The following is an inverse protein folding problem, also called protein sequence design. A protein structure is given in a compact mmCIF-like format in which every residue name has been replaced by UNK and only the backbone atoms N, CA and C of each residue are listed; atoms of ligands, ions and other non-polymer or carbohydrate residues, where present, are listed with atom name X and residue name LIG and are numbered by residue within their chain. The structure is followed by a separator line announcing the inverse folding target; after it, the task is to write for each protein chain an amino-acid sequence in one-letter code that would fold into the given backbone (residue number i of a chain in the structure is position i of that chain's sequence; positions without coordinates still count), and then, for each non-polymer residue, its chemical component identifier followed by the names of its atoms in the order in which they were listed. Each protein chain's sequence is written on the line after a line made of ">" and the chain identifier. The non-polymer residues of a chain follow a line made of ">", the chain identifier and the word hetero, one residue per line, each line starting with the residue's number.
data_IF_262097703967
#
_entry.id   IF_262097703967
#
_cell.length_a   1.000
_cell.length_b   1.000
_cell.length_c   1.000
_cell.angle_alpha   90.00
_cell.angle_beta   90.00
_cell.angle_gamma   90.00
#
_symmetry.space_group_name_H-M   'P 1'
#
loop_
_entity.id
_entity.type
_entity.pdbx_description
1 polymer ?
#
# COMPACT_ATOMS: atom_id res chain seq x y z
N UNK A 1 -5.15 -7.09 16.01
CA UNK A 1 -4.45 -6.09 15.61
C UNK A 1 -4.63 -6.45 13.99
N UNK A 2 -4.64 -4.96 13.81
CA UNK A 2 -4.88 -4.85 12.40
C UNK A 2 -3.05 -3.84 11.68
N UNK A 3 -3.47 -4.75 10.46
CA UNK A 3 -2.55 -5.31 9.18
C UNK A 3 -2.64 -3.74 8.34
N UNK A 4 -1.58 -3.29 7.95
CA UNK A 4 -1.14 -2.32 6.75
C UNK A 4 -0.74 -2.34 6.27
N UNK A 5 -0.56 -2.88 5.00
CA UNK A 5 0.63 -3.15 3.81
C UNK A 5 0.56 -2.30 2.98
N UNK A 6 1.99 -1.76 2.53
CA UNK A 6 2.16 -1.17 1.09
C UNK A 6 2.97 -1.59 0.40
N UNK A 7 2.21 -1.50 -0.69
CA UNK A 7 2.82 -2.15 -1.94
C UNK A 7 4.15 -1.47 -2.89
N UNK A 8 4.88 -1.69 -3.29
CA UNK A 8 6.24 -1.11 -4.11
C UNK A 8 7.23 -2.38 -4.48
N UNK A 9 8.02 -1.86 -5.01
CA UNK A 9 9.05 -2.86 -5.22
C UNK A 9 10.67 -1.84 -4.93
N UNK A 10 11.17 -3.28 -3.97
CA UNK A 10 12.22 -3.11 -3.12
C UNK A 10 13.97 -2.06 -4.23
N UNK A 11 14.69 -1.19 -3.68
CA UNK A 11 15.99 -0.94 -4.42
C UNK A 11 15.69 1.02 -4.21
N UNK A 12 16.58 1.26 -4.49
CA UNK A 12 17.01 2.46 -4.59
C UNK A 12 16.39 2.93 -5.96
N UNK A 13 16.90 2.35 -6.82
CA UNK A 13 15.85 2.67 -8.17
C UNK A 13 14.74 2.78 -8.50
N UNK A 14 13.69 2.06 -7.62
CA UNK A 14 12.28 2.44 -7.59
C UNK A 14 11.66 3.52 -6.73
N UNK A 15 12.91 4.00 -5.95
CA UNK A 15 12.37 4.93 -4.72
C UNK A 15 11.78 6.10 -5.39
N UNK A 16 10.26 6.58 -4.71
CA UNK A 16 9.95 7.76 -5.59
C UNK A 16 9.20 7.55 -6.60
N UNK A 17 8.77 6.19 -7.37
CA UNK A 17 8.24 6.02 -8.37
C UNK A 17 7.12 6.02 -7.97
N UNK A 18 5.55 5.99 -9.13
CA UNK A 18 4.67 5.60 -8.74
C UNK A 18 3.78 4.62 -8.48
N UNK A 19 4.73 3.32 -8.64
CA UNK A 19 4.78 2.22 -7.87
C UNK A 19 4.76 1.92 -6.98
N UNK A 20 5.20 2.74 -5.95
CA UNK A 20 6.14 3.06 -4.64
C UNK A 20 5.01 3.97 -3.88
N UNK A 21 3.85 4.07 -4.24
CA UNK A 21 2.95 5.20 -3.40
C UNK A 21 3.36 4.64 -2.25
N UNK A 22 2.34 3.35 -2.18
CA UNK A 22 2.49 2.28 -1.25
C UNK A 22 3.57 2.06 0.00
N UNK A 23 4.77 2.20 -0.54
CA UNK A 23 5.97 2.26 0.43
C UNK A 23 5.82 3.64 0.76
N UNK A 24 5.67 4.47 0.04
CA UNK A 24 5.52 6.10 0.83
C UNK A 24 4.30 6.72 1.70
N UNK A 25 3.02 5.83 1.76
CA UNK A 25 2.20 5.67 2.58
C UNK A 25 2.70 5.33 3.95
N UNK A 26 3.16 4.07 4.20
CA UNK A 26 4.03 3.18 5.27
C UNK A 26 4.76 3.89 5.88
N UNK A 27 6.05 4.92 4.97
CA UNK A 27 6.85 5.64 5.43
C UNK A 27 6.04 7.28 6.14
N UNK A 28 5.41 7.58 5.67
CA UNK A 28 4.49 8.53 6.48
C UNK A 28 4.13 8.29 8.16
N UNK A 29 3.24 7.05 7.78
CA UNK A 29 2.49 6.76 9.00
C UNK A 29 4.13 6.02 9.91
N UNK A 30 4.80 5.32 9.48
CA UNK A 30 6.25 5.21 10.52
C UNK A 30 6.53 6.51 11.13
N UNK A 31 6.66 8.10 10.66
CA UNK A 31 7.10 8.83 10.71
C UNK A 31 6.10 9.42 12.09
N UNK A 32 4.51 9.66 11.50
CA UNK A 32 3.81 10.05 11.96
C UNK A 32 3.19 9.41 13.81
N UNK A 33 3.57 8.12 13.71
CA UNK A 33 3.64 7.33 14.91
C UNK A 33 4.99 7.46 15.31
N UNK A 34 6.12 7.89 15.21
CA UNK A 34 7.56 7.37 15.99
C UNK A 34 7.60 6.31 15.71
N UNK A 35 7.56 5.79 14.93
CA UNK A 35 7.55 4.06 14.61
C UNK A 35 9.13 3.60 15.10
N UNK A 36 9.98 2.86 15.78
CA UNK A 36 11.17 2.29 15.85
C UNK A 36 11.79 1.76 14.96
N UNK A 37 13.15 1.22 14.73
CA UNK A 37 13.89 0.72 13.77
C UNK A 37 12.53 -0.50 12.97
N UNK A 38 12.91 -0.52 11.76
CA UNK A 38 12.01 -1.58 11.23
C UNK A 38 12.82 -2.91 11.30
N UNK A 39 11.90 -3.94 11.45
CA UNK A 39 12.72 -5.19 11.59
C UNK A 39 11.99 -6.06 10.20
N UNK A 40 13.27 -7.09 9.54
CA UNK A 40 13.32 -7.89 8.77
C UNK A 40 12.09 -9.07 9.15
N UNK A 41 11.52 -9.49 8.33
CA UNK A 41 10.80 -10.94 8.15
C UNK A 41 9.84 -11.18 7.48
N UNK A 42 9.63 -12.30 6.80
CA UNK A 42 8.92 -12.62 5.99
C UNK A 42 8.57 -11.76 4.64
N UNK A 43 9.90 -11.57 3.98
CA UNK A 43 10.58 -11.23 2.81
C UNK A 43 10.29 -9.35 3.23
N UNK A 44 9.61 -9.00 3.97
CA UNK A 44 9.54 -7.88 4.59
C UNK A 44 10.28 -7.11 5.07
N UNK A 45 10.43 -5.44 5.21
CA UNK A 45 10.25 -4.96 6.26
C UNK A 45 9.28 -4.58 7.50
N UNK A 46 9.12 -4.95 8.35
CA UNK A 46 7.63 -4.01 9.19
C UNK A 46 8.00 -3.93 10.40
N UNK A 47 7.34 -2.47 11.19
CA UNK A 47 7.46 -1.96 12.32
C UNK A 47 5.87 -1.78 13.01
N UNK A 48 6.27 -2.36 14.52
CA UNK A 48 4.70 -2.26 15.27
C UNK A 48 4.71 -0.40 15.50
N UNK A 49 3.29 -0.35 15.25
CA UNK A 49 3.04 1.28 16.05
C UNK A 49 1.54 1.22 16.84
N UNK A 50 1.72 1.73 17.80
CA UNK A 50 0.67 2.42 18.33
C UNK A 50 -0.52 3.59 17.58
N UNK A 51 -1.81 3.47 17.00
CA UNK A 51 -3.10 4.09 16.27
C UNK A 51 -4.06 4.27 17.26
N UNK A 52 -3.92 5.38 18.38
CA UNK A 52 -5.10 5.32 19.30
C UNK A 52 -4.72 4.22 20.23
N UNK A 53 -5.61 3.14 20.97
CA UNK A 53 -5.07 2.10 21.15
C UNK A 53 -4.72 1.22 20.90
N UNK A 54 -5.32 1.13 19.68
CA UNK A 54 -4.78 0.06 18.66
C UNK A 54 -3.26 -0.33 18.76
N UNK A 55 -2.78 -1.77 18.63
CA UNK A 55 -2.24 -1.89 17.98
C UNK A 55 -2.04 -2.14 16.25
N UNK A 56 -0.49 -2.17 15.58
CA UNK A 56 -0.79 -1.56 14.04
C UNK A 56 0.45 -2.42 13.66
N UNK A 57 0.49 -3.28 12.86
CA UNK A 57 1.97 -3.75 12.48
C UNK A 57 1.56 -2.91 10.79
N UNK A 58 2.43 -2.53 10.50
CA UNK A 58 3.10 -1.68 9.54
C UNK A 58 3.90 -2.22 8.43
N UNK A 59 3.71 -2.57 7.25
CA UNK A 59 4.46 -3.76 6.55
C UNK A 59 4.67 -3.38 5.17
N UNK A 60 5.80 -3.63 4.99
CA UNK A 60 6.40 -2.94 3.09
C UNK A 60 6.79 -4.22 2.94
N UNK A 61 6.75 -5.19 2.10
CA UNK A 61 7.43 -6.35 1.21
C UNK A 61 8.20 -5.68 0.45
N UNK A 62 9.12 -6.49 0.58
CA UNK A 62 10.56 -6.23 -0.18
C UNK A 62 10.55 -7.56 -1.27
N UNK A 63 9.88 -8.19 -1.82
CA UNK A 63 9.56 -9.05 -2.92
C UNK A 63 9.60 -7.42 -4.12
N UNK A 64 9.54 -8.45 -5.45
CA UNK A 64 8.69 -7.64 -6.45
C UNK A 64 7.64 -7.41 -6.13
N UNK A 65 6.91 -6.64 -7.25
CA UNK A 65 5.49 -6.01 -7.13
C UNK A 65 4.81 -7.39 -7.19
N UNK A 66 5.09 -8.17 -8.28
CA UNK A 66 3.99 -9.41 -8.39
C UNK A 66 4.72 -10.28 -7.55
N UNK A 67 5.27 -10.36 -6.79
CA UNK A 67 5.77 -11.35 -5.79
C UNK A 67 5.28 -10.74 -4.48
N UNK A 68 3.96 -9.70 -4.20
CA UNK A 68 3.93 -9.25 -3.06
C UNK A 68 2.98 -10.47 -1.87
N UNK A 69 2.51 -11.09 -2.29
CA UNK A 69 1.34 -12.42 -1.94
C UNK A 69 2.05 -13.27 -1.06
N UNK A 70 3.54 -13.27 -1.69
CA UNK A 70 4.54 -14.11 -0.90
C UNK A 70 5.29 -14.09 0.69
N UNK A 71 4.85 -12.51 1.00
CA UNK A 71 4.92 -11.58 1.65
C UNK A 71 4.00 -11.86 2.59
N UNK A 72 2.76 -11.24 2.02
CA UNK A 72 1.47 -11.31 2.62
C UNK A 72 0.56 -12.30 3.37
N UNK A 73 0.60 -13.64 2.89
CA UNK A 73 0.32 -14.39 3.05
C UNK A 73 1.30 -15.28 4.34
N UNK A 74 2.05 -14.99 4.41
CA UNK A 74 2.76 -15.31 5.93
C UNK A 74 2.53 -14.40 7.30
N UNK A 75 2.28 -13.48 6.43
CA UNK A 75 1.97 -12.44 7.81
C UNK A 75 0.40 -12.84 8.31
N UNK A 76 -0.28 -13.13 7.13
CA UNK A 76 -1.72 -13.58 7.27
C UNK A 76 -1.97 -14.90 8.10
N UNK A 77 -1.02 -15.95 7.67
CA UNK A 77 -1.21 -17.08 8.33
C UNK A 77 -0.56 -16.78 9.78
N UNK A 78 0.37 -15.91 10.00
CA UNK A 78 1.03 -16.22 11.58
C UNK A 78 0.27 -15.34 12.58
N UNK A 79 -0.57 -14.21 11.82
CA UNK A 79 -1.25 -12.95 13.04
C UNK A 79 -2.62 -13.41 13.05
N UNK A 80 -3.43 -14.22 11.86
CA UNK A 80 -4.42 -14.51 11.42
C UNK A 80 -5.40 -13.47 11.80
N UNK A 81 -5.19 -12.11 11.39
CA UNK A 81 -6.18 -11.35 11.32
C UNK A 81 -7.70 -11.66 10.37
N UNK A 82 -8.34 -11.23 11.29
CA UNK A 82 -10.01 -10.70 9.85
C UNK A 82 -9.94 -10.34 9.04
N UNK A 83 -10.18 -10.16 7.78
CA UNK A 83 -9.53 -10.01 6.69
C UNK A 83 -9.98 -8.70 6.43
N UNK A 84 -11.41 -7.76 7.24
CA UNK A 84 -11.50 -6.94 7.23
C UNK A 84 -10.41 -5.96 7.88
N UNK A 85 -9.68 -6.65 8.94
CA UNK A 85 -7.83 -6.11 10.06
C UNK A 85 -7.56 -5.65 8.68
N UNK A 86 -7.20 -6.74 7.73
CA UNK A 86 -5.85 -6.04 6.60
C UNK A 86 -6.21 -5.36 5.50
N UNK A 87 -5.65 -4.34 5.42
CA UNK A 87 -5.68 -3.28 4.43
C UNK A 87 -4.27 -2.88 3.74
N UNK A 88 -4.43 -3.61 2.13
CA UNK A 88 -3.53 -2.97 1.06
C UNK A 88 -3.66 -1.48 0.55
N UNK A 89 -2.50 -1.36 0.94
CA UNK A 89 -2.36 0.30 0.25
C UNK A 89 -1.23 0.11 -1.37
N UNK A 90 -1.77 0.44 -2.14
CA UNK A 90 -1.28 0.06 -3.69
C UNK A 90 -1.70 1.71 -4.29
N UNK A 91 -1.37 1.33 -6.01
CA UNK A 91 -1.30 2.31 -6.71
C UNK A 91 -2.59 2.39 -7.61
N UNK A 92 -3.06 2.59 -8.13
CA UNK A 92 -4.18 2.90 -9.54
C UNK A 92 -4.39 3.80 -10.12
N UNK A 93 -3.97 3.47 -11.61
CA UNK A 93 -3.91 4.14 -13.00
C UNK A 93 -5.33 4.52 -13.40
N UNK A 94 -6.32 3.77 -12.90
CA UNK A 94 -7.36 3.90 -13.67
C UNK A 94 -8.53 5.44 -12.37
N UNK A 95 -7.48 5.81 -11.66
CA UNK A 95 -7.97 6.89 -10.84
C UNK A 95 -6.86 8.05 -10.65
N UNK A 96 -7.31 9.11 -11.13
CA UNK A 96 -6.95 10.33 -11.16
C UNK A 96 -5.29 10.77 -10.23
N UNK A 97 -4.59 11.39 -10.59
CA UNK A 97 -3.35 11.32 -9.65
C UNK A 97 -3.90 12.68 -8.10
N UNK A 98 -3.32 12.25 -7.43
CA UNK A 98 -3.75 13.02 -6.14
C UNK A 98 -5.23 12.60 -5.36
N UNK A 99 -6.01 11.55 -6.53
CA UNK A 99 -6.60 10.80 -5.29
C UNK A 99 -6.63 9.60 -4.76
N UNK A 100 -7.48 9.62 -3.78
CA UNK A 100 -7.96 8.03 -2.73
C UNK A 100 -8.84 7.39 -3.21
N UNK A 101 -8.87 6.43 -2.84
CA UNK A 101 -10.53 5.37 -2.96
C UNK A 101 -10.48 4.23 -2.02
N UNK A 102 -11.30 4.23 -1.09
CA UNK A 102 -11.44 3.16 -0.54
C UNK A 102 -12.43 1.74 -1.26
N UNK A 103 -11.81 0.89 -1.15
CA UNK A 103 -12.93 -0.21 -1.96
C UNK A 103 -12.50 -1.69 -0.58
N UNK A 104 -13.75 -1.88 0.11
CA UNK A 104 -14.21 -3.07 0.70
C UNK A 104 -13.73 -4.57 0.18
N UNK A 105 -13.65 -4.57 -1.08
CA UNK A 105 -13.75 -5.93 -1.84
C UNK A 105 -13.52 -5.55 -3.13
N UNK A 106 -12.64 -6.54 -3.95
CA UNK A 106 -13.03 -6.59 -5.22
C UNK A 106 -12.10 -6.91 -5.69
N UNK A 107 -11.98 -6.74 -7.71
CA UNK A 107 -10.84 -7.12 -8.24
C UNK A 107 -9.39 -6.15 -7.63
N UNK A 108 -8.43 -7.02 -8.57
CA UNK A 108 -7.05 -6.10 -8.47
C UNK A 108 -6.94 -4.98 -9.19
N UNK A 109 -7.99 -4.79 -10.16
CA UNK A 109 -8.24 -3.66 -11.65
C UNK A 109 -6.67 -3.32 -12.50
N UNK A 110 -6.38 -4.25 -12.42
CA UNK A 110 -5.11 -4.45 -13.06
C UNK A 110 -3.74 -4.14 -12.18
N UNK A 111 -3.78 -4.02 -11.03
CA UNK A 111 -2.90 -3.72 -9.79
C UNK A 111 -2.13 -5.26 -9.81
N UNK A 112 -0.43 -5.41 -10.38
CA UNK A 112 -0.27 -6.84 -10.27
C UNK A 112 -0.04 -7.30 -8.67
N UNK A 113 0.55 -6.78 -7.75
CA UNK A 113 0.87 -6.97 -6.36
C UNK A 113 -0.61 -7.43 -5.76
N UNK A 114 -1.35 -6.72 -6.41
CA UNK A 114 -2.55 -7.06 -5.22
C UNK A 114 -3.33 -8.35 -5.97
N UNK A 115 -3.03 -8.55 -7.08
CA UNK A 115 -3.75 -9.72 -8.25
C UNK A 115 -2.70 -10.88 -7.43
N UNK A 116 -1.51 -10.74 -7.15
CA UNK A 116 -1.11 -11.77 -6.65
C UNK A 116 -1.36 -12.28 -5.26
N UNK A 117 -1.59 -10.76 -4.49
CA UNK A 117 -2.10 -11.28 -2.60
C UNK A 117 -3.53 -11.80 -3.10
N UNK A 118 -4.47 -11.56 -3.83
CA UNK A 118 -5.70 -11.99 -3.92
C UNK A 118 -5.64 -13.96 -4.60
N UNK A 119 -4.71 -14.02 -5.02
CA UNK A 119 -4.47 -15.15 -5.95
C UNK A 119 -3.99 -15.92 -4.43
N UNK A 120 -3.19 -15.73 -3.77
CA UNK A 120 -2.45 -16.71 -2.87
C UNK A 120 -3.20 -16.41 -1.25
N UNK A 121 -3.90 -15.59 -1.28
CA UNK A 121 -5.34 -15.64 0.15
C UNK A 121 -6.12 -16.76 -0.83
N UNK A 122 -6.60 -16.35 -1.77
CA UNK A 122 -7.73 -17.01 -2.47
C UNK A 122 -8.79 -16.46 -1.77
N UNK A 123 -9.07 -15.01 -1.55
CA UNK A 123 -9.81 -14.51 -1.83
C UNK A 123 -9.92 -12.75 -2.23
N UNK A 124 -10.39 -12.09 -2.50
CA UNK A 124 -10.53 -10.63 -2.54
C UNK A 124 -11.07 -10.04 -1.28
N UNK A 125 -11.84 -10.56 -0.40
CA UNK A 125 -12.47 -9.95 0.64
C UNK A 125 -12.18 -8.86 1.71
N UNK A 126 -11.15 -8.22 1.06
CA UNK A 126 -9.98 -7.20 2.20
C UNK A 126 -10.11 -5.81 1.58
N UNK A 127 -10.21 -4.95 2.63
CA UNK A 127 -10.31 -3.47 1.82
C UNK A 127 -8.86 -3.37 1.77
N UNK A 128 -8.61 -2.48 0.61
CA UNK A 128 -8.30 -1.61 0.38
C UNK A 128 -8.02 -0.54 -0.36
N UNK A 129 -6.96 0.44 0.19
CA UNK A 129 -6.96 1.95 0.18
C UNK A 129 -6.27 2.10 -1.32
N UNK A 130 -6.85 2.55 -2.32
CA UNK A 130 -6.24 3.25 -3.87
C UNK A 130 -5.63 4.19 -3.83
N UNK A 131 -4.25 4.60 -4.43
CA UNK A 131 -4.06 5.99 -4.36
C UNK A 131 -3.59 6.11 -5.80
N UNK A 132 -4.68 6.87 -6.59
CA UNK A 132 -4.50 7.24 -8.01
C UNK A 132 -3.52 7.91 -8.83
N UNK A 133 -2.46 7.41 -9.41
CA UNK A 133 -1.17 8.28 -10.39
C UNK A 133 -1.92 8.61 -12.02
N UNK A 134 -2.95 8.25 -11.57
CA UNK A 134 -3.23 8.62 -13.35
C UNK A 134 -3.24 7.76 -14.74
N UNK A 135 -3.35 7.51 -15.36
CA UNK A 135 -3.31 6.69 -16.80
C UNK A 135 -1.83 7.54 -17.76
N UNK A 136 -1.35 6.61 -18.37
CA UNK A 136 0.10 7.19 -18.65
C UNK A 136 -0.66 7.97 -20.03
N UNK A 137 0.15 9.24 -20.24
CA UNK A 137 0.27 10.11 -21.07
C UNK A 137 0.15 9.35 -22.62
N UNK A 138 -0.86 9.46 -23.63
CA UNK A 138 -0.18 9.22 -25.55
C UNK A 138 -0.21 7.78 -25.43
N UNK A 139 0.76 7.48 -25.71
CA UNK A 139 1.41 5.80 -25.93
C UNK A 139 2.24 5.59 -25.01
N UNK A 140 2.41 6.04 -24.21
CA UNK A 140 3.56 4.82 -23.37
C UNK A 140 2.73 3.67 -22.58
N UNK A 141 3.75 2.89 -22.79
CA UNK A 141 3.05 1.86 -21.88
C UNK A 141 3.00 2.03 -20.29
N UNK A 142 2.45 0.57 -19.88
CA UNK A 142 2.00 0.79 -18.43
C UNK A 142 3.24 0.75 -17.37
N UNK A 143 3.58 -0.27 -17.80
CA UNK A 143 5.05 -0.97 -17.03
C UNK A 143 6.57 0.45 -17.32
N UNK A 144 6.38 1.06 -18.07
CA UNK A 144 6.93 2.64 -17.90
C UNK A 144 6.48 3.38 -17.21
N UNK A 145 5.39 3.64 -17.25
CA UNK A 145 4.94 4.46 -16.30
C UNK A 145 4.55 4.39 -14.35
N UNK A 146 4.35 3.05 -14.20
CA UNK A 146 4.33 2.86 -12.67
C UNK A 146 5.52 2.81 -12.78
N UNK A 147 6.57 2.53 -13.19
CA UNK A 147 7.87 2.57 -13.03
C UNK A 147 8.84 3.84 -12.95
N UNK A 148 7.87 4.58 -13.56
CA UNK A 148 8.63 5.90 -13.66
C UNK A 148 8.06 6.88 -12.69
N UNK A 149 9.18 7.71 -12.26
CA UNK A 149 9.25 8.78 -10.52
C UNK A 149 7.64 9.91 -11.43
N UNK A 150 7.25 10.42 -10.63
CA UNK A 150 6.47 11.42 -10.21
C UNK A 150 7.28 12.67 -10.74
N UNK A 151 6.17 13.17 -12.16
CA UNK A 151 6.83 14.41 -12.83
C UNK A 151 6.72 15.26 -11.91
N UNK A 152 7.46 16.95 -11.70
CA UNK A 152 7.20 17.67 -11.15
C UNK A 152 6.30 18.40 -11.04
N UNK A 153 5.06 18.44 -11.78
CA UNK A 153 3.98 19.10 -11.81
C UNK A 153 2.74 18.18 -10.91
N UNK A 154 3.35 16.55 -10.94
CA UNK A 154 2.67 15.90 -10.17
C UNK A 154 3.11 15.57 -8.59
N UNK A 155 3.75 16.52 -8.19
CA UNK A 155 4.63 16.21 -7.03
C UNK A 155 3.68 16.64 -6.13
N UNK A 156 3.23 17.75 -5.51
CA UNK A 156 2.41 18.25 -4.85
C UNK A 156 1.15 18.01 -4.62
N UNK A 157 0.49 17.15 -5.56
CA UNK A 157 -0.81 16.55 -5.47
C UNK A 157 -0.79 15.52 -4.80
N UNK A 158 0.74 14.41 -5.18
CA UNK A 158 1.22 13.23 -4.69
C UNK A 158 1.02 13.26 -3.06
N UNK A 159 2.01 14.39 -2.78
CA UNK A 159 2.31 14.42 -1.40
C UNK A 159 0.78 15.40 -0.64
N UNK A 160 0.51 15.54 -0.67
CA UNK A 160 -1.28 15.63 -0.30
C UNK A 160 -1.76 14.35 -0.08
N UNK A 161 -1.81 13.36 -1.25
CA UNK A 161 -2.47 12.47 -1.22
C UNK A 161 -1.95 11.09 -0.38
N UNK A 162 -0.26 11.37 0.04
CA UNK A 162 0.13 10.80 0.91
C UNK A 162 -0.35 10.82 2.24
N UNK A 163 -0.80 12.23 2.71
CA UNK A 163 -0.83 12.70 4.03
C UNK A 163 -2.57 12.27 3.79
N UNK A 164 -3.20 12.75 3.09
CA UNK A 164 -4.81 12.29 3.08
C UNK A 164 -4.72 10.52 3.23
N UNK A 165 -4.02 9.48 2.73
CA UNK A 165 -3.47 8.28 2.76
C UNK A 165 -3.82 7.93 4.26
N UNK A 166 -2.61 8.57 4.97
CA UNK A 166 -2.26 8.37 6.01
C UNK A 166 -3.29 8.80 7.35
N UNK A 167 -4.12 10.18 6.78
CA UNK A 167 -4.96 10.12 7.92
C UNK A 167 -6.36 9.60 7.79
N UNK A 168 -6.37 8.98 6.38
CA UNK A 168 -7.39 7.99 6.33
C UNK A 168 -7.68 6.80 6.82
N UNK A 169 -6.17 6.48 6.85
CA UNK A 169 -6.05 4.84 7.51
C UNK A 169 -5.59 5.23 8.95
N UNK A 170 -5.44 6.43 9.44
CA UNK A 170 -5.55 6.25 11.02
C UNK A 170 -7.20 6.16 11.58
N UNK A 171 -8.23 6.63 11.10
CA UNK A 171 -9.61 6.99 10.59
C UNK A 171 -9.94 5.41 10.74
N UNK A 172 -9.45 4.48 9.73
CA UNK A 172 -9.81 3.16 9.35
C UNK A 172 -9.32 2.39 11.00
N UNK A 173 -8.37 2.35 11.49
CA UNK A 173 -7.43 1.81 12.30
C UNK A 173 -8.50 1.95 13.70
N UNK A 174 -9.15 3.08 13.53
CA UNK A 174 -10.15 3.53 15.16
C UNK A 174 -11.68 3.15 14.97
N UNK A 175 -11.87 3.35 13.53
CA UNK A 175 -13.80 3.20 13.25
C UNK A 175 -13.59 2.42 12.44
N UNK A 176 -12.82 1.75 11.66
CA UNK A 176 -13.09 0.57 10.85
C UNK A 176 -14.05 1.16 9.29
N UNK A 177 -13.75 0.86 8.19
CA UNK A 177 -14.78 1.31 7.32
C UNK A 177 -15.97 0.66 7.17
N UNK A 178 -16.83 2.26 6.94
CA UNK A 178 -18.21 2.47 6.71
C UNK A 178 -18.25 2.87 5.74
#
# INVERSE_FOLDING_TARGET
>A
MKLIVGLGNPGSQYAGTRHNVGFDVIGELSRRFAAGAAQTKYKSEHVDVRIGSDKVLLIAPMTFMNCSGEAVIQFVNFYQPDLEDLVIVCDDMNLAGGRIRWRAKGSAGGQNGLNDIIKRLGSNEFPRLRIGIGRPPGQMNTTSWVLGRFREEERECQELAKVRAADSLEKWVQEGLN
#
